data_IF_323363844464
#
_entry.id   IF_323363844464
#
_cell.length_a   1.000
_cell.length_b   1.000
_cell.length_c   1.000
_cell.angle_alpha   90.00
_cell.angle_beta   90.00
_cell.angle_gamma   90.00
#
_symmetry.space_group_name_H-M   'P 1'
#
loop_
_entity.id
_entity.type
_entity.pdbx_description
1 polymer ?
#
# COMPACT_ATOMS: atom_id res chain seq x y z
N UNK A 1 -19.50 -11.18 1.61
CA UNK A 1 -18.06 -12.19 1.31
C UNK A 1 -18.48 -12.90 2.90
N UNK A 2 -18.35 -11.80 3.93
CA UNK A 2 -18.53 -12.85 5.19
C UNK A 2 -19.69 -14.16 5.75
N UNK A 3 -20.75 -13.31 5.18
CA UNK A 3 -22.21 -14.57 4.63
C UNK A 3 -21.80 -15.74 4.09
N UNK A 4 -20.80 -15.89 3.55
CA UNK A 4 -20.45 -17.55 2.37
C UNK A 4 -21.04 -16.95 1.25
N UNK A 5 -21.39 -16.16 0.55
CA UNK A 5 -22.12 -15.54 -0.78
C UNK A 5 -21.40 -16.59 -2.17
N UNK A 6 -20.02 -16.51 -1.89
CA UNK A 6 -19.09 -16.57 -2.92
C UNK A 6 -18.20 -17.90 -2.86
N UNK A 7 -18.52 -18.64 -1.38
CA UNK A 7 -18.27 -19.67 -0.79
C UNK A 7 -16.74 -19.50 0.08
N UNK A 8 -15.78 -20.11 0.31
CA UNK A 8 -14.50 -20.01 0.44
C UNK A 8 -13.11 -19.31 -0.33
N UNK A 9 -12.96 -18.20 0.27
CA UNK A 9 -12.01 -17.40 -0.50
C UNK A 9 -10.91 -18.23 -1.14
N UNK A 10 -10.05 -18.54 -2.80
CA UNK A 10 -9.36 -18.94 -3.01
C UNK A 10 -8.19 -17.94 -3.60
N UNK A 11 -8.77 -16.67 -3.88
CA UNK A 11 -7.68 -15.87 -4.37
C UNK A 11 -8.34 -14.68 -4.38
N UNK A 12 -7.51 -13.44 -3.94
CA UNK A 12 -7.41 -11.65 -3.96
C UNK A 12 -6.60 -11.53 -4.92
N UNK A 13 -7.06 -9.99 -5.50
CA UNK A 13 -6.61 -9.60 -6.38
C UNK A 13 -6.63 -7.96 -6.67
N UNK A 14 -5.50 -7.19 -6.50
CA UNK A 14 -5.86 -6.27 -6.36
C UNK A 14 -4.76 -5.20 -7.21
N UNK A 15 -4.94 -3.92 -7.97
CA UNK A 15 -4.41 -2.97 -9.09
C UNK A 15 -4.13 -1.23 -8.37
N UNK A 16 -3.32 -1.11 -8.13
CA UNK A 16 -3.29 -0.07 -7.71
C UNK A 16 -2.14 1.18 -9.42
N UNK A 17 -3.03 0.55 -9.93
CA UNK A 17 -1.96 0.98 -11.23
C UNK A 17 -2.57 2.64 -12.22
N UNK A 18 -1.78 3.35 -11.69
CA UNK A 18 -1.95 4.84 -11.77
C UNK A 18 -0.73 5.22 -12.89
N UNK A 19 -0.52 6.73 -13.34
CA UNK A 19 0.11 7.62 -12.75
C UNK A 19 0.93 8.05 -12.25
N UNK A 20 1.97 8.97 -12.46
CA UNK A 20 2.75 9.68 -11.03
C UNK A 20 1.57 9.63 -10.31
N UNK A 21 1.87 9.42 -8.75
CA UNK A 21 1.13 9.46 -7.50
C UNK A 21 1.91 10.46 -6.58
N UNK A 22 0.65 11.48 -5.62
CA UNK A 22 1.13 12.57 -5.01
C UNK A 22 2.48 13.34 -5.67
N UNK A 23 3.11 13.28 -4.69
CA UNK A 23 4.46 14.00 -4.81
C UNK A 23 5.24 12.94 -5.12
N UNK A 24 5.55 11.93 -5.88
CA UNK A 24 6.49 10.85 -6.43
C UNK A 24 7.18 11.69 -7.46
N UNK A 25 7.87 10.69 -8.64
CA UNK A 25 8.67 11.77 -9.39
C UNK A 25 9.05 12.67 -9.27
N UNK A 26 9.75 12.90 -8.01
CA UNK A 26 10.92 14.39 -7.41
C UNK A 26 12.04 14.33 -8.00
N UNK A 27 11.92 15.85 -8.56
CA UNK A 27 12.99 16.37 -9.82
C UNK A 27 13.85 16.90 -8.40
N UNK A 28 15.32 16.98 -8.73
CA UNK A 28 16.71 17.32 -8.16
C UNK A 28 15.82 18.57 -7.45
N UNK A 29 16.86 18.83 -5.90
CA UNK A 29 16.83 19.93 -4.80
C UNK A 29 17.18 21.18 -4.77
N UNK A 30 16.19 21.96 -5.04
CA UNK A 30 16.71 23.54 -5.53
C UNK A 30 17.61 24.08 -4.47
N UNK A 31 18.57 24.96 -5.24
CA UNK A 31 19.58 25.82 -4.24
C UNK A 31 18.81 26.75 -3.44
N UNK A 32 19.39 26.72 -1.89
CA UNK A 32 19.09 27.43 -1.10
C UNK A 32 17.83 27.11 0.03
N UNK A 33 17.38 25.94 -0.31
CA UNK A 33 16.36 25.10 0.68
C UNK A 33 17.26 23.90 1.32
N UNK A 34 16.78 24.05 2.84
CA UNK A 34 17.51 23.20 3.71
C UNK A 34 16.53 22.12 3.55
N UNK A 35 17.65 20.31 3.30
CA UNK A 35 17.53 19.34 2.86
C UNK A 35 16.48 18.48 3.70
N UNK A 36 16.11 18.88 4.80
CA UNK A 36 14.86 18.32 5.43
C UNK A 36 13.78 19.04 4.97
N UNK A 37 13.64 20.15 5.00
CA UNK A 37 12.02 20.82 4.68
C UNK A 37 11.98 20.39 2.96
N UNK A 38 12.95 20.09 2.09
CA UNK A 38 12.65 19.65 1.10
C UNK A 38 12.17 17.95 0.99
N UNK A 39 13.02 16.74 1.64
CA UNK A 39 12.20 15.96 1.97
C UNK A 39 10.49 15.67 2.31
N UNK A 40 10.71 16.00 3.70
CA UNK A 40 9.24 16.82 3.84
C UNK A 40 8.04 17.35 2.88
N UNK A 41 8.55 18.14 2.33
CA UNK A 41 7.82 18.67 1.15
C UNK A 41 7.24 18.06 0.31
N UNK A 42 8.59 16.59 0.00
CA UNK A 42 7.79 15.87 -1.22
C UNK A 42 8.19 14.58 -0.67
N UNK A 43 7.40 14.56 0.49
CA UNK A 43 7.52 12.72 1.63
C UNK A 43 7.02 11.68 0.72
N UNK A 44 6.64 11.69 -0.13
CA UNK A 44 5.96 10.13 -1.19
C UNK A 44 7.14 10.00 -2.08
N UNK A 45 8.42 10.83 -2.42
CA UNK A 45 9.74 10.93 -3.05
C UNK A 45 10.62 9.88 -1.87
N UNK A 46 10.48 9.77 -0.84
CA UNK A 46 11.20 9.93 0.22
C UNK A 46 10.85 8.29 1.22
N UNK A 47 11.42 7.46 1.26
CA UNK A 47 10.81 6.11 1.81
C UNK A 47 10.99 6.67 3.41
N UNK A 48 11.68 7.35 4.28
CA UNK A 48 11.97 7.35 5.23
C UNK A 48 10.75 8.27 6.03
N UNK A 49 10.14 8.81 5.00
CA UNK A 49 8.97 10.06 5.22
C UNK A 49 8.10 9.31 5.42
N UNK A 50 7.42 8.49 4.69
CA UNK A 50 6.03 7.75 4.16
C UNK A 50 5.89 6.24 3.57
N UNK A 51 7.66 5.97 3.90
CA UNK A 51 6.86 4.47 3.21
C UNK A 51 6.77 4.70 1.14
N UNK A 52 7.17 5.57 0.60
CA UNK A 52 6.49 5.87 -0.62
C UNK A 52 5.55 5.76 -1.22
N UNK A 53 5.84 5.53 -2.54
CA UNK A 53 4.67 5.44 -2.92
C UNK A 53 3.81 4.31 -2.76
N UNK A 54 4.54 3.39 -2.12
CA UNK A 54 3.77 1.85 -2.43
C UNK A 54 3.37 1.83 -0.64
N UNK A 55 3.74 2.59 0.35
CA UNK A 55 2.85 2.35 1.50
C UNK A 55 1.47 3.43 1.12
N UNK A 56 2.09 4.25 0.67
CA UNK A 56 1.12 5.43 0.63
C UNK A 56 -0.36 5.07 0.02
N UNK A 57 0.18 4.34 -1.15
CA UNK A 57 -0.79 4.11 -2.15
C UNK A 57 -2.02 2.60 -2.33
N UNK A 58 -0.58 1.61 -2.13
CA UNK A 58 -1.49 0.14 -2.12
C UNK A 58 -1.89 0.00 -0.82
N UNK A 59 -1.46 0.66 -0.11
CA UNK A 59 -1.61 0.34 1.54
C UNK A 59 -3.41 -0.35 1.77
N UNK A 60 -4.32 0.45 0.84
CA UNK A 60 -5.80 0.72 0.96
C UNK A 60 -6.25 -0.82 0.40
N UNK A 61 -5.61 -1.05 -0.91
CA UNK A 61 -5.96 -1.79 -1.51
C UNK A 61 -5.75 -3.07 -0.49
N UNK A 62 -4.27 -3.23 -0.26
CA UNK A 62 -3.68 -4.56 0.37
C UNK A 62 -4.73 -4.68 1.77
N UNK A 63 -4.87 -3.45 2.88
CA UNK A 63 -6.14 -3.62 3.76
C UNK A 63 -7.24 -4.16 3.68
N UNK A 64 -8.04 -3.87 2.46
CA UNK A 64 -9.63 -3.95 2.16
C UNK A 64 -9.38 -4.81 1.43
N UNK A 65 -8.64 -6.07 0.79
CA UNK A 65 -8.25 -7.15 0.77
C UNK A 65 -8.19 -8.64 2.21
N UNK A 66 -7.25 -7.65 2.59
CA UNK A 66 -7.36 -8.23 3.93
C UNK A 66 -8.28 -8.64 4.72
N UNK A 67 -9.56 -7.30 4.66
CA UNK A 67 -10.31 -6.85 5.53
C UNK A 67 -11.39 -7.92 4.95
N UNK A 68 -11.49 -8.19 3.63
CA UNK A 68 -12.40 -9.76 2.73
C UNK A 68 -11.81 -10.50 3.36
N UNK A 69 -10.61 -10.92 3.22
CA UNK A 69 -10.39 -12.32 4.15
C UNK A 69 -10.41 -12.33 5.55
N UNK A 70 -11.13 -11.28 5.96
CA UNK A 70 -10.54 -11.93 7.74
C UNK A 70 -9.13 -12.19 8.39
N UNK A 71 -8.35 -12.04 7.63
CA UNK A 71 -6.72 -12.36 8.18
C UNK A 71 -5.71 -11.54 7.96
N UNK A 72 -4.47 -11.57 7.99
CA UNK A 72 -3.64 -11.30 7.91
C UNK A 72 -2.63 -12.14 6.48
N UNK A 73 -1.68 -11.75 5.89
CA UNK A 73 -1.00 -12.87 5.28
C UNK A 73 0.60 -12.98 5.84
N UNK A 74 0.46 -13.89 5.97
CA UNK A 74 1.41 -14.55 7.17
C UNK A 74 3.26 -14.36 6.18
N UNK A 75 3.38 -14.61 4.98
CA UNK A 75 4.50 -13.84 4.32
C UNK A 75 3.96 -13.03 2.42
N UNK A 76 5.07 -12.53 2.20
CA UNK A 76 4.77 -11.89 1.05
C UNK A 76 6.73 -12.09 0.15
N UNK A 77 6.52 -12.58 -0.91
CA UNK A 77 7.34 -12.46 -2.21
C UNK A 77 6.65 -11.22 -3.40
N UNK A 78 7.90 -10.49 -4.03
CA UNK A 78 7.80 -9.74 -5.08
C UNK A 78 9.00 -9.29 -6.48
N UNK A 79 8.29 -8.91 -7.24
CA UNK A 79 9.07 -8.14 -8.25
C UNK A 79 8.81 -6.78 -8.47
N UNK A 80 9.41 -5.97 -8.50
CA UNK A 80 9.45 -4.62 -8.51
C UNK A 80 10.65 -4.04 -9.41
N UNK A 81 10.65 -2.61 -9.67
CA UNK A 81 11.65 -2.11 -10.32
C UNK A 81 11.67 -0.73 -11.02
N UNK A 82 12.63 0.14 -11.21
CA UNK A 82 12.09 1.46 -11.67
C UNK A 82 13.02 1.74 -13.13
N UNK A 83 12.45 2.61 -13.92
CA UNK A 83 12.76 2.64 -15.40
C UNK A 83 12.91 4.51 -15.60
N UNK A 84 13.71 4.56 -16.55
CA UNK A 84 13.57 5.75 -17.38
C UNK A 84 13.19 7.08 -16.18
N UNK A 85 14.80 7.77 -15.22
CA UNK A 85 14.41 8.34 -14.08
C UNK A 85 14.60 9.60 -14.48
N UNK A 86 15.41 10.08 -15.66
CA UNK A 86 15.84 11.40 -15.62
C UNK A 86 16.80 11.93 -14.50
N UNK A 87 16.56 13.08 -14.23
CA UNK A 87 16.64 13.93 -13.05
C UNK A 87 16.14 13.50 -11.72
N UNK A 88 15.04 12.91 -11.59
CA UNK A 88 14.58 12.46 -10.72
C UNK A 88 15.13 11.93 -10.04
N UNK A 89 15.09 12.17 -8.52
CA UNK A 89 15.98 11.60 -7.09
C UNK A 89 14.80 11.09 -6.03
N UNK A 90 13.96 10.68 -6.42
CA UNK A 90 13.04 10.05 -5.49
C UNK A 90 13.53 8.49 -5.45
N UNK A 91 13.12 7.37 -3.96
CA UNK A 91 13.51 6.40 -4.13
C UNK A 91 12.59 5.42 -4.51
N UNK A 92 11.45 5.55 -4.70
CA UNK A 92 10.84 4.44 -5.52
C UNK A 92 10.42 3.71 -6.38
N UNK A 93 10.02 2.72 -6.48
CA UNK A 93 9.87 1.64 -7.16
C UNK A 93 9.02 2.39 -8.84
N UNK A 94 8.66 2.13 -9.92
CA UNK A 94 7.67 2.09 -10.85
C UNK A 94 7.18 1.24 -11.27
N UNK A 95 7.38 -0.20 -10.49
CA UNK A 95 6.54 -1.18 -10.62
C UNK A 95 6.43 -2.23 -9.37
N UNK A 96 5.20 -2.45 -8.93
CA UNK A 96 5.41 -4.05 -7.94
C UNK A 96 4.55 -4.88 -7.99
N UNK A 97 4.66 -5.88 -8.07
CA UNK A 97 3.94 -7.30 -8.33
C UNK A 97 4.10 -7.85 -7.17
N UNK A 98 3.28 -7.93 -6.11
CA UNK A 98 3.84 -8.90 -4.52
C UNK A 98 2.61 -9.99 -4.83
N UNK A 99 2.90 -11.10 -4.27
CA UNK A 99 2.53 -11.80 -3.85
C UNK A 99 1.97 -12.68 -2.48
N UNK A 100 0.94 -11.76 -2.15
CA UNK A 100 1.25 -12.58 -0.33
C UNK A 100 0.08 -13.39 0.11
N UNK A 101 0.74 -14.12 0.83
CA UNK A 101 0.32 -15.36 1.05
C UNK A 101 -0.09 -15.87 2.90
N UNK A 102 -1.40 -15.82 2.59
CA UNK A 102 -2.25 -16.20 3.88
C UNK A 102 -2.14 -17.51 4.43
N UNK A 103 -2.29 -17.99 6.23
CA UNK A 103 -2.19 -19.20 6.97
C UNK A 103 -2.53 -20.25 6.30
N UNK A 104 -3.72 -20.13 5.26
CA UNK A 104 -4.66 -20.80 4.45
C UNK A 104 -4.25 -21.50 3.42
N UNK A 105 -3.42 -21.23 2.49
CA UNK A 105 -2.69 -20.94 1.63
C UNK A 105 -3.06 -19.92 0.58
N UNK A 106 -4.52 -19.29 0.87
CA UNK A 106 -5.10 -18.37 -0.02
C UNK A 106 -3.80 -17.25 -0.60
N UNK A 107 -4.01 -16.46 -1.81
CA UNK A 107 -3.56 -15.69 -1.73
C UNK A 107 -3.80 -14.32 -2.44
N UNK A 108 -3.21 -13.43 -2.23
CA UNK A 108 -3.57 -12.03 -2.94
C UNK A 108 -2.06 -11.56 -3.72
N UNK A 109 -2.73 -11.28 -5.00
CA UNK A 109 -1.77 -10.69 -5.76
C UNK A 109 -2.18 -9.27 -6.05
N UNK A 110 -1.18 -8.62 -5.91
CA UNK A 110 -1.00 -6.83 -5.57
C UNK A 110 -0.61 -6.22 -7.12
N UNK A 111 -0.91 -5.79 -7.74
CA UNK A 111 -0.26 -5.21 -9.02
C UNK A 111 -0.04 -3.05 -8.47
N UNK A 112 0.91 -2.66 -8.43
CA UNK A 112 0.90 -1.49 -8.36
C UNK A 112 1.87 -0.78 -9.16
N UNK A 113 1.44 0.52 -9.93
CA UNK A 113 2.31 0.91 -11.40
C UNK A 113 2.17 2.50 -11.09
N UNK A 114 3.24 3.29 -11.43
CA UNK A 114 3.19 4.69 -11.19
C UNK A 114 3.71 5.51 -12.56
N UNK A 115 3.96 4.47 -13.91
CA UNK A 115 4.10 5.09 -14.86
C UNK A 115 3.29 5.97 -15.55
N UNK A 116 3.14 6.99 -16.42
CA UNK A 116 2.17 7.62 -17.17
C UNK A 116 2.35 6.61 -18.57
N UNK A 117 1.17 6.78 -19.33
CA UNK A 117 0.46 6.50 -20.36
C UNK A 117 0.37 5.30 -20.77
N UNK A 118 0.43 4.39 -19.50
CA UNK A 118 0.22 2.92 -18.93
C UNK A 118 -1.15 2.28 -18.82
N UNK A 119 -2.02 1.16 -19.43
CA UNK A 119 -3.44 0.90 -19.10
C UNK A 119 -3.49 1.13 -17.69
N UNK A 120 -4.32 1.82 -17.34
CA UNK A 120 -5.49 2.16 -15.88
C UNK A 120 -5.86 1.25 -14.77
N UNK A 121 -5.65 0.96 -14.03
CA UNK A 121 -6.87 -0.23 -13.26
C UNK A 121 -6.46 0.35 -11.70
N UNK A 122 -7.71 0.70 -11.01
CA UNK A 122 -7.91 0.89 -10.00
C UNK A 122 -8.96 -0.14 -9.29
N UNK A 123 -8.80 -1.48 -8.90
CA UNK A 123 -9.72 -1.95 -8.34
C UNK A 123 -9.44 -3.52 -7.23
N UNK A 124 -9.90 -3.87 -6.46
CA UNK A 124 -9.58 -5.29 -5.52
C UNK A 124 -10.51 -5.87 -6.42
N UNK A 125 -10.63 -7.28 -6.20
CA UNK A 125 -11.62 -8.18 -6.16
C UNK A 125 -11.30 -9.55 -5.46
N UNK A 126 -12.64 -9.93 -5.10
CA UNK A 126 -12.02 -11.55 -4.61
C UNK A 126 -12.84 -12.59 -5.25
N UNK A 127 -12.14 -13.99 -5.37
CA UNK A 127 -12.27 -15.16 -5.93
C UNK A 127 -12.90 -15.94 -4.83
N UNK A 128 -13.85 -16.65 -4.48
CA UNK A 128 -14.74 -17.38 -3.92
C UNK A 128 -14.47 -18.77 -4.75
N UNK A 129 -15.11 -20.15 -3.75
CA UNK A 129 -15.46 -21.60 -4.44
C UNK A 129 -16.40 -21.27 -5.44
N UNK A 130 -17.58 -20.74 -5.00
CA UNK A 130 -18.67 -20.29 -5.53
C UNK A 130 -18.76 -18.84 -6.50
N UNK A 131 -18.76 -18.39 -6.40
CA UNK A 131 -18.84 -16.51 -6.61
C UNK A 131 -17.34 -15.77 -7.00
N UNK A 132 -17.35 -14.62 -7.67
CA UNK A 132 -16.68 -13.82 -6.92
C UNK A 132 -17.14 -12.20 -6.74
N UNK A 133 -16.56 -11.56 -6.35
CA UNK A 133 -16.81 -10.26 -5.78
C UNK A 133 -15.71 -8.77 -6.54
N UNK A 134 -16.49 -7.89 -6.93
CA UNK A 134 -15.54 -6.68 -6.71
C UNK A 134 -15.84 -5.63 -5.59
N UNK A 135 -14.81 -6.12 -4.72
CA UNK A 135 -14.52 -5.14 -3.03
C UNK A 135 -14.42 -3.76 -3.60
N UNK A 136 -13.66 -3.01 -4.58
CA UNK A 136 -13.95 -1.77 -5.16
C UNK A 136 -13.44 -1.79 -6.54
N UNK A 137 -13.61 -0.61 -7.17
CA UNK A 137 -13.10 -0.16 -8.61
C UNK A 137 -13.70 1.33 -8.99
N UNK A 138 -12.21 1.82 -9.65
CA UNK A 138 -12.26 3.17 -9.73
C UNK A 138 -11.79 3.69 -8.90
N UNK A 139 -12.33 3.38 -7.21
CA UNK A 139 -11.93 4.62 -6.41
C UNK A 139 -12.65 3.44 -5.29
N UNK A 140 -11.66 4.09 -3.88
CA UNK A 140 -12.25 3.42 -2.61
C UNK A 140 -14.22 3.79 -2.46
N UNK A 141 -14.02 4.98 -2.68
CA UNK A 141 -15.83 5.82 -2.29
C UNK A 141 -15.97 6.43 -4.14
N UNK A 142 -16.98 6.22 -4.29
CA UNK A 142 -18.03 4.71 -4.14
C UNK A 142 -17.10 4.11 -4.69
N UNK A 143 -17.36 2.82 -4.06
CA UNK A 143 -16.70 1.57 -4.35
C UNK A 143 -17.12 0.99 -5.22
N UNK A 144 -18.86 0.78 -5.77
CA UNK A 144 -19.27 0.21 -6.75
C UNK A 144 -19.04 -1.35 -6.29
N UNK A 145 -19.47 -2.22 -5.14
CA UNK A 145 -19.56 -3.36 -4.72
C UNK A 145 -20.23 -4.04 -5.22
N UNK A 146 -20.17 -5.24 -5.77
CA UNK A 146 -20.76 -6.36 -6.01
C UNK A 146 -20.23 -7.64 -6.05
N UNK A 147 -21.19 -8.71 -5.87
CA UNK A 147 -21.22 -9.79 -6.06
C UNK A 147 -21.97 -10.93 -7.22
N UNK A 148 -20.80 -11.12 -7.80
CA UNK A 148 -21.36 -12.31 -8.81
C UNK A 148 -21.99 -13.63 -8.50
N UNK A 149 -22.37 -14.36 -9.60
CA UNK A 149 -22.84 -16.05 -10.16
C UNK A 149 -21.33 -16.29 -10.58
N UNK A 150 -20.38 -17.60 -9.94
CA UNK A 150 -19.78 -17.77 -11.08
C UNK A 150 -18.00 -16.79 -11.01
N UNK A 151 -17.26 -16.80 -11.66
CA UNK A 151 -16.43 -16.29 -11.91
C UNK A 151 -16.10 -15.24 -12.74
N UNK A 152 -17.24 -14.54 -13.64
CA UNK A 152 -17.39 -14.44 -14.95
C UNK A 152 -17.77 -12.28 -14.13
N UNK A 153 -16.66 -11.46 -14.65
CA UNK A 153 -17.48 -10.49 -13.90
C UNK A 153 -17.95 -9.40 -14.91
N UNK A 154 -19.15 -9.92 -15.11
CA UNK A 154 -20.54 -9.84 -16.50
C UNK A 154 -21.80 -9.22 -15.91
N UNK A 155 -22.41 -8.50 -16.47
CA UNK A 155 -23.56 -7.42 -16.04
C UNK A 155 -24.62 -8.91 -15.50
N UNK A 156 -24.25 -9.75 -16.32
CA UNK A 156 -25.60 -10.65 -16.30
C UNK A 156 -24.99 -11.92 -15.14
N UNK A 157 -23.88 -11.76 -14.58
CA UNK A 157 -23.94 -12.81 -13.48
C UNK A 157 -23.67 -11.52 -12.38
N UNK A 158 -24.73 -10.40 -12.03
CA UNK A 158 -24.63 -10.10 -10.96
C UNK A 158 -25.51 -10.47 -10.18
N UNK A 159 -24.79 -10.87 -9.17
CA UNK A 159 -25.90 -11.14 -7.95
C UNK A 159 -26.77 -10.69 -7.13
N UNK A 160 -25.79 -9.54 -6.86
CA UNK A 160 -25.94 -8.08 -5.85
C UNK A 160 -24.77 -7.33 -6.15
N UNK A 161 -25.56 -5.91 -5.56
CA UNK A 161 -25.05 -5.01 -5.83
C UNK A 161 -25.21 -3.96 -4.88
N UNK A 162 -23.74 -2.93 -4.23
CA UNK A 162 -24.32 -2.23 -3.57
C UNK A 162 -25.38 -0.47 -4.12
N UNK A 163 -26.48 -0.40 -3.48
CA UNK A 163 -27.11 0.43 -3.66
C UNK A 163 -26.27 2.39 -4.00
N UNK A 164 -27.10 2.97 -4.69
CA UNK A 164 -26.34 4.14 -4.75
C UNK A 164 -25.83 5.04 -3.60
N UNK A 165 -26.59 4.76 -2.49
CA UNK A 165 -26.40 5.35 -0.96
C UNK A 165 -25.32 5.46 -0.52
N UNK A 166 -24.45 5.11 -0.72
CA UNK A 166 -22.61 5.38 -0.47
C UNK A 166 -22.28 6.88 -0.08
N UNK A 167 -21.96 6.71 1.94
CA UNK A 167 -22.15 7.40 2.35
C UNK A 167 -20.57 7.89 2.41
N UNK A 168 -20.01 8.93 2.32
CA UNK A 168 -18.80 9.68 2.61
C UNK A 168 -18.05 9.15 3.89
N UNK A 169 -17.12 8.41 3.21
CA UNK A 169 -16.19 7.55 4.39
C UNK A 169 -15.54 8.37 5.59
N UNK A 170 -15.16 9.63 5.06
CA UNK A 170 -14.59 10.65 5.83
C UNK A 170 -15.32 11.11 6.81
N UNK A 171 -17.15 11.34 6.48
CA UNK A 171 -17.63 11.76 7.61
C UNK A 171 -18.18 10.48 8.29
N UNK A 172 -18.15 9.17 7.72
CA UNK A 172 -18.48 8.57 8.79
C UNK A 172 -17.35 8.20 10.03
N UNK A 173 -16.05 8.37 9.53
CA UNK A 173 -15.31 7.94 10.56
C UNK A 173 -15.40 9.16 11.50
N UNK A 174 -15.36 10.49 11.26
CA UNK A 174 -15.75 11.72 12.07
C UNK A 174 -17.48 10.97 13.20
N UNK A 175 -17.90 10.67 12.34
CA UNK A 175 -19.38 10.57 13.36
C UNK A 175 -18.81 9.17 14.24
N UNK A 176 -18.49 8.31 13.74
CA UNK A 176 -17.62 7.22 14.90
C UNK A 176 -16.95 8.09 15.84
N UNK A 177 -15.92 8.58 15.62
CA UNK A 177 -15.27 8.87 16.64
C UNK A 177 -15.91 10.21 17.41
N UNK A 178 -16.43 10.69 16.95
CA UNK A 178 -17.50 11.57 18.08
C UNK A 178 -18.37 11.07 18.96
N UNK A 179 -19.29 9.98 18.29
CA UNK A 179 -20.44 8.88 18.90
C UNK A 179 -19.85 8.53 20.23
N UNK A 180 -18.93 8.12 19.80
CA UNK A 180 -17.63 7.20 20.95
C UNK A 180 -17.19 8.19 22.22
N UNK A 181 -16.84 8.97 21.55
CA UNK A 181 -16.86 9.83 22.56
C UNK A 181 -17.78 10.47 23.78
N UNK A 182 -18.79 11.06 23.07
CA UNK A 182 -20.22 11.69 23.17
C UNK A 182 -21.41 9.85 24.13
N UNK A 183 -20.52 9.51 23.79
CA UNK A 183 -21.36 8.44 24.13
C UNK A 183 -20.55 7.10 25.27
N UNK A 184 -19.03 7.77 25.44
CA UNK A 184 -18.07 6.79 26.33
C UNK A 184 -18.33 5.62 25.50
N UNK A 185 -18.41 4.87 24.59
CA UNK A 185 -17.97 3.78 23.98
C UNK A 185 -16.41 3.68 23.81
N UNK A 186 -15.85 2.27 23.70
CA UNK A 186 -14.92 1.95 23.40
C UNK A 186 -14.60 1.69 22.03
N UNK A 187 -13.96 2.63 21.31
CA UNK A 187 -13.48 2.53 19.82
C UNK A 187 -12.34 2.47 20.00
N UNK A 188 -11.33 1.18 18.80
CA UNK A 188 -9.89 1.13 19.12
C UNK A 188 -10.02 0.30 17.70
N UNK A 189 -8.73 0.78 16.73
CA UNK A 189 -8.38 0.42 15.36
C UNK A 189 -7.23 0.06 15.45
N UNK A 190 -6.85 0.51 16.46
CA UNK A 190 -4.93 0.48 16.65
C UNK A 190 -4.10 -0.54 15.82
N UNK A 191 -5.29 -1.69 16.81
CA UNK A 191 -4.13 -3.02 16.32
C UNK A 191 -4.59 -3.31 14.48
N UNK A 192 -5.42 -3.07 14.29
CA UNK A 192 -5.98 -3.11 12.50
C UNK A 192 -4.87 -1.90 11.70
N UNK A 193 -4.76 -0.67 12.03
CA UNK A 193 -3.71 -0.17 11.55
C UNK A 193 -2.47 -0.49 12.16
N UNK A 194 -2.18 -0.94 13.06
CA UNK A 194 -0.40 -1.14 12.63
C UNK A 194 -0.44 -2.59 12.28
N UNK A 195 -1.41 -3.64 12.36
CA UNK A 195 -1.39 -4.69 11.23
C UNK A 195 -1.25 -4.25 9.74
N UNK A 196 -2.32 -3.67 9.14
CA UNK A 196 -2.17 -2.77 7.75
C UNK A 196 -0.67 -2.18 7.66
N UNK A 197 -0.62 -1.63 8.61
CA UNK A 197 1.03 -0.86 8.25
C UNK A 197 1.95 -2.14 8.01
N UNK A 198 2.25 -3.12 8.74
CA UNK A 198 3.24 -3.98 9.33
C UNK A 198 2.91 -4.74 7.75
N UNK A 199 1.70 -5.52 7.47
CA UNK A 199 1.39 -6.13 5.96
C UNK A 199 1.80 -5.18 4.63
N UNK A 200 1.67 -3.76 4.51
CA UNK A 200 2.31 -3.20 4.03
C UNK A 200 3.61 -3.23 3.71
N UNK A 201 4.47 -3.32 4.67
CA UNK A 201 6.07 -2.93 4.81
C UNK A 201 6.41 -4.19 4.54
N UNK A 202 6.17 -5.57 4.80
CA UNK A 202 6.48 -6.61 4.55
C UNK A 202 6.63 -6.84 3.07
N UNK A 203 5.15 -6.37 2.48
CA UNK A 203 4.87 -6.19 0.47
C UNK A 203 6.37 -5.72 0.10
N UNK A 204 6.36 -4.48 0.50
CA UNK A 204 7.23 -3.29 0.17
C UNK A 204 9.20 -3.64 0.18
N UNK A 205 8.99 -4.27 1.45
CA UNK A 205 10.54 -5.15 1.97
C UNK A 205 10.61 -6.41 0.95
N UNK A 206 9.85 -6.76 0.59
CA UNK A 206 9.83 -8.17 -0.36
C UNK A 206 10.20 -7.99 -1.68
N UNK A 207 9.55 -6.42 -1.88
CA UNK A 207 10.61 -6.05 -3.85
C UNK A 207 11.13 -5.44 -3.07
N UNK A 208 11.60 -4.54 -2.33
CA UNK A 208 13.21 -3.87 -2.35
C UNK A 208 13.92 -4.33 -2.11
N UNK A 209 14.44 -5.72 -2.11
CA UNK A 209 15.06 -6.81 -1.42
C UNK A 209 15.55 -7.86 -2.20
N UNK A 210 13.94 -7.98 -3.01
CA UNK A 210 14.04 -9.42 -3.34
C UNK A 210 14.11 -10.72 -2.88
N UNK A 211 13.86 -10.55 -1.55
CA UNK A 211 13.73 -12.08 -0.68
C UNK A 211 12.21 -12.38 -0.30
N UNK A 212 11.85 -13.67 0.00
CA UNK A 212 10.59 -13.95 0.52
C UNK A 212 10.96 -13.28 2.12
N UNK A 213 9.64 -12.22 2.71
CA UNK A 213 9.35 -12.16 3.56
C UNK A 213 8.07 -12.27 4.39
N UNK A 214 8.87 -13.04 5.71
CA UNK A 214 7.46 -13.33 6.86
C UNK A 214 7.31 -12.25 7.13
N UNK A 215 5.91 -12.36 7.71
CA UNK A 215 5.34 -11.25 8.95
C UNK A 215 6.42 -10.76 9.94
N UNK A 216 6.70 -12.27 10.73
CA UNK A 216 7.43 -12.57 12.26
C UNK A 216 8.62 -11.77 11.51
N UNK A 217 9.84 -12.16 10.48
CA UNK A 217 10.85 -11.64 10.06
C UNK A 217 10.53 -9.93 9.92
N UNK A 218 9.43 -9.47 9.36
CA UNK A 218 9.66 -7.52 9.39
C UNK A 218 9.57 -7.33 10.67
N UNK A 219 8.04 -8.19 11.81
CA UNK A 219 8.15 -7.55 13.04
C UNK A 219 9.76 -7.49 13.90
N UNK A 220 10.42 -8.42 13.98
CA UNK A 220 11.90 -8.53 14.33
C UNK A 220 13.31 -7.35 13.93
N UNK A 221 12.82 -6.94 12.42
CA UNK A 221 13.54 -6.48 11.55
C UNK A 221 14.19 -5.01 12.50
N UNK A 222 15.90 -5.15 12.21
CA UNK A 222 16.42 -4.14 12.85
C UNK A 222 16.23 -2.82 11.85
N UNK A 223 16.05 -2.58 10.54
CA UNK A 223 15.76 -1.79 9.80
C UNK A 223 14.94 -0.49 10.01
N UNK A 224 15.74 0.27 10.57
CA UNK A 224 15.57 1.74 10.86
C UNK A 224 15.16 2.17 9.58
N UNK A 225 14.33 3.30 9.50
CA UNK A 225 14.23 4.09 8.54
C UNK A 225 14.35 5.68 7.97
N UNK A 226 14.14 6.12 9.57
CA UNK A 226 14.15 7.45 10.00
C UNK A 226 15.14 7.31 11.55
N UNK A 227 16.32 6.73 11.33
CA UNK A 227 17.29 7.27 12.25
C UNK A 227 17.46 8.64 12.91
N UNK A 228 17.66 8.84 14.39
CA UNK A 228 17.27 9.37 15.19
C UNK A 228 16.00 10.39 14.95
N UNK A 229 14.77 10.27 14.46
CA UNK A 229 13.54 10.65 14.16
C UNK A 229 13.06 11.47 15.27
N UNK A 230 13.21 11.17 16.77
CA UNK A 230 12.91 11.36 17.80
C UNK A 230 13.95 12.59 18.31
N UNK A 231 14.58 13.07 17.33
CA UNK A 231 15.45 14.18 17.59
C UNK A 231 15.67 14.78 16.89
N UNK A 232 14.54 14.91 15.27
CA UNK A 232 14.33 15.77 14.30
C UNK A 232 14.41 17.02 14.43
N UNK A 233 14.65 18.28 14.10
CA UNK A 233 14.41 19.37 13.93
C UNK A 233 14.50 20.13 12.70
N UNK A 234 13.86 20.68 12.53
CA UNK A 234 13.32 21.55 11.49
C UNK A 234 14.81 22.53 10.98
N UNK A 235 15.87 22.61 11.94
CA UNK A 235 16.93 23.20 10.97
C UNK A 235 18.33 22.28 11.63
N UNK A 236 17.81 20.90 11.73
CA UNK A 236 18.29 19.29 11.55
C UNK A 236 18.93 18.67 10.40
N UNK A 237 19.60 18.14 10.54
CA UNK A 237 20.07 17.04 9.17
C UNK A 237 18.23 16.79 8.94
N UNK A 238 18.38 16.06 7.83
CA UNK A 238 17.25 14.97 6.72
C UNK A 238 18.09 13.48 7.76
N UNK A 239 17.20 12.67 7.76
CA UNK A 239 17.29 11.40 7.92
C UNK A 239 17.76 10.52 6.72
N UNK A 240 17.58 10.93 5.52
CA UNK A 240 18.27 10.47 4.77
C UNK A 240 19.22 11.30 4.07
N UNK A 241 20.43 11.25 3.26
CA UNK A 241 21.35 12.21 2.79
C UNK A 241 21.58 11.89 1.27
N UNK A 242 22.07 13.12 0.82
CA UNK A 242 22.17 13.02 -0.09
C UNK A 242 23.42 12.56 -0.59
N UNK A 243 24.16 12.24 -1.93
CA UNK A 243 25.61 11.98 -2.05
C UNK A 243 26.28 13.15 -2.92
N UNK A 244 27.40 13.32 -3.14
CA UNK A 244 28.09 14.30 -3.72
C UNK A 244 27.27 14.36 -5.10
N UNK A 245 26.40 13.80 -6.11
CA UNK A 245 25.87 13.69 -7.37
C UNK A 245 24.19 14.33 -6.33
N UNK A 246 23.65 14.61 -5.51
CA UNK A 246 22.94 14.74 -4.98
C UNK A 246 21.45 14.02 -5.35
N UNK A 247 22.19 12.52 -5.34
CA UNK A 247 21.16 11.60 -5.71
C UNK A 247 21.10 10.54 -4.31
N UNK A 248 19.97 10.06 -4.05
CA UNK A 248 20.04 9.05 -2.55
C UNK A 248 20.30 7.96 -3.10
N UNK A 249 20.37 7.01 -1.81
CA UNK A 249 20.21 5.42 -1.68
C UNK A 249 18.77 5.22 -2.49
N UNK A 250 18.47 3.98 -2.95
CA UNK A 250 17.88 3.60 -3.43
C UNK A 250 17.86 2.09 -3.26
N UNK A 251 16.30 1.05 -3.49
CA UNK A 251 16.39 -0.10 -3.34
C UNK A 251 16.90 -0.94 -4.29
N UNK A 252 18.05 -1.80 -3.86
CA UNK A 252 18.05 -2.65 -4.80
C UNK A 252 18.53 -3.86 -4.79
N UNK A 253 17.27 -4.54 -4.72
CA UNK A 253 16.72 -6.41 -5.03
C UNK A 253 17.88 -7.01 -5.37
N UNK A 254 18.31 -7.89 -4.47
CA UNK A 254 19.18 -9.20 -5.13
C UNK A 254 20.60 -8.68 -4.79
N UNK A 255 21.18 -7.18 -4.72
CA UNK A 255 22.15 -6.82 -3.89
C UNK A 255 22.19 -6.15 -2.55
N UNK A 256 21.38 -5.83 -2.31
CA UNK A 256 21.42 -5.65 -0.62
C UNK A 256 19.68 -6.20 -0.29
N UNK A 257 19.97 -6.97 0.40
CA UNK A 257 18.78 -8.27 0.64
C UNK A 257 18.34 -7.90 2.52
N UNK A 258 18.71 -7.59 3.14
CA UNK A 258 18.62 -6.98 4.33
C UNK A 258 17.91 -5.46 5.03
N UNK A 259 17.85 -4.94 4.05
CA UNK A 259 17.36 -3.72 4.33
C UNK A 259 17.23 -2.33 2.91
N UNK A 260 16.28 -2.18 2.64
CA UNK A 260 15.70 -1.33 1.36
C UNK A 260 16.14 0.07 1.56
N UNK A 261 17.31 0.68 1.64
CA UNK A 261 18.25 1.36 1.36
C UNK A 261 19.59 1.57 2.20
N UNK A 262 20.37 2.36 1.72
CA UNK A 262 21.77 2.18 2.93
C UNK A 262 22.70 3.27 2.29
#
# INVERSE_FOLDING_TARGET
IRDGEIGELLMLRAYRMAGPTGSAAVGPKPAGIPELHYQISNFHGFLWASGGAFSDFLIHNIDECCWMKDAWPVQAQASGGRHYRGDHVDQNFDTYSVEYTFADGTKLLLNGRTQPGCHQEFASFAHGSKGCATISAKAHTPAQCKIYQGQEFTKDQVAWAFGPDEQNPYQLEWNDLIDAIRQDKPYNEVERGVMASAVTSMGRMAAHTGQIITLDDLLQCDHEFAPDVDKLTLDGPAPLQADAHGKYPVPMPGLVTDREYA
#
